data_IF_164421419312
#
_entry.id   IF_164421419312
#
_cell.length_a   1.000
_cell.length_b   1.000
_cell.length_c   1.000
_cell.angle_alpha   90.00
_cell.angle_beta   90.00
_cell.angle_gamma   90.00
#
_symmetry.space_group_name_H-M   'P 1'
#
loop_
_entity.id
_entity.type
_entity.pdbx_description
1 polymer ?
#
# COMPACT_ATOMS: atom_id res chain seq x y z
N UNK A 1 4.47 12.60 12.46
CA UNK A 1 5.31 11.94 11.69
C UNK A 1 3.69 12.15 10.79
N UNK A 2 2.98 12.01 10.87
CA UNK A 2 1.80 12.55 9.88
C UNK A 2 2.81 13.18 8.46
N UNK A 3 2.33 14.78 8.82
CA UNK A 3 3.01 16.12 7.96
C UNK A 3 4.38 15.13 7.07
N UNK A 4 5.09 14.78 7.66
CA UNK A 4 6.12 13.95 7.15
C UNK A 4 5.94 13.06 5.57
N UNK A 5 4.96 12.25 6.08
CA UNK A 5 4.29 11.05 5.06
C UNK A 5 3.39 12.18 4.28
N UNK A 6 2.49 13.05 4.24
CA UNK A 6 1.82 13.77 3.58
C UNK A 6 2.47 14.48 2.48
N UNK A 7 3.93 14.98 2.48
CA UNK A 7 4.84 15.94 2.06
C UNK A 7 5.13 14.82 1.19
N UNK A 8 5.61 13.60 1.87
CA UNK A 8 6.09 12.72 0.47
C UNK A 8 4.79 12.24 -0.73
N UNK A 9 3.73 12.34 -0.05
CA UNK A 9 2.58 11.70 -0.82
C UNK A 9 2.33 12.76 -1.54
N UNK A 10 2.96 14.09 -1.40
CA UNK A 10 2.33 15.45 -2.34
C UNK A 10 3.21 15.56 -3.49
N UNK A 11 4.76 14.20 -2.84
CA UNK A 11 5.76 14.50 -4.47
C UNK A 11 5.13 14.00 -5.76
N UNK A 12 5.60 14.52 -7.21
CA UNK A 12 4.95 13.91 -7.89
C UNK A 12 5.26 12.31 -8.41
N UNK A 13 6.83 12.32 -8.41
CA UNK A 13 7.40 11.54 -8.72
C UNK A 13 6.92 10.03 -7.77
N UNK A 14 6.74 10.24 -6.59
CA UNK A 14 5.93 8.98 -5.83
C UNK A 14 4.85 8.11 -6.23
N UNK A 15 4.97 7.50 -6.59
CA UNK A 15 3.85 6.21 -7.12
C UNK A 15 3.59 5.38 -6.12
N UNK A 16 3.77 4.89 -5.16
CA UNK A 16 3.69 3.77 -4.23
C UNK A 16 4.12 4.15 -2.71
N UNK A 17 3.59 4.21 -1.48
CA UNK A 17 4.33 4.45 -0.23
C UNK A 17 4.07 3.23 0.22
N UNK A 18 5.54 2.69 0.50
CA UNK A 18 5.51 0.85 1.00
C UNK A 18 5.24 1.28 2.48
N UNK A 19 5.09 0.10 2.89
CA UNK A 19 4.69 -0.01 3.98
C UNK A 19 4.43 0.87 5.20
N UNK A 20 3.12 1.34 4.68
CA UNK A 20 2.62 3.00 5.45
C UNK A 20 3.21 3.45 6.67
N UNK A 21 2.66 1.94 7.61
CA UNK A 21 2.60 2.33 9.29
C UNK A 21 3.89 1.87 10.15
N UNK A 22 4.80 1.38 8.98
CA UNK A 22 5.96 1.07 9.32
C UNK A 22 6.31 -0.06 10.72
N UNK A 23 4.89 -0.43 10.94
CA UNK A 23 5.24 -1.33 11.97
C UNK A 23 6.22 -2.66 11.77
N UNK A 24 6.49 -3.44 12.92
CA UNK A 24 7.09 -5.26 12.98
C UNK A 24 6.46 -5.41 14.16
N UNK A 25 5.81 -6.16 13.82
CA UNK A 25 5.23 -7.45 15.15
C UNK A 25 6.26 -8.37 15.50
N UNK A 26 5.41 -7.44 16.99
CA UNK A 26 6.53 -8.10 18.10
C UNK A 26 7.74 -6.88 18.31
N UNK A 27 8.00 -6.17 17.62
CA UNK A 27 9.37 -5.33 17.62
C UNK A 27 9.02 -4.03 17.64
N UNK A 28 8.24 -3.48 16.52
CA UNK A 28 7.83 -1.65 16.51
C UNK A 28 6.46 -1.92 16.49
N UNK A 29 5.68 -0.84 16.90
CA UNK A 29 4.29 -0.52 16.84
C UNK A 29 4.34 0.60 15.69
N UNK A 30 3.04 0.74 14.81
CA UNK A 30 2.77 1.15 13.87
C UNK A 30 2.81 2.67 14.45
N UNK A 31 3.39 3.66 13.24
CA UNK A 31 3.69 5.23 14.01
C UNK A 31 2.42 6.08 14.18
N UNK A 32 2.22 6.93 15.60
CA UNK A 32 1.33 7.60 16.19
C UNK A 32 0.88 8.76 14.93
N UNK A 33 -0.01 8.03 13.91
CA UNK A 33 -0.48 8.96 12.72
C UNK A 33 -2.10 8.96 12.16
N UNK A 34 -2.05 9.77 11.68
CA UNK A 34 -3.49 9.71 10.57
C UNK A 34 -3.51 9.39 9.77
N UNK A 35 -3.98 8.05 9.74
CA UNK A 35 -4.01 7.10 8.31
C UNK A 35 -5.50 8.24 7.11
N UNK A 36 -6.57 8.63 8.17
CA UNK A 36 -7.43 9.48 7.73
C UNK A 36 -6.57 10.28 6.73
N UNK A 37 -6.12 11.15 7.01
CA UNK A 37 -5.41 12.12 6.35
C UNK A 37 -4.38 11.49 5.59
N UNK A 38 -3.59 10.92 5.65
CA UNK A 38 -2.92 9.70 4.85
C UNK A 38 -3.40 9.46 3.40
N UNK A 39 -4.49 8.84 3.64
CA UNK A 39 -5.76 8.28 2.47
C UNK A 39 -6.25 9.21 1.35
N UNK A 40 -6.88 9.91 2.53
CA UNK A 40 -7.14 11.49 1.47
C UNK A 40 -5.92 11.81 0.66
N UNK A 41 -4.73 11.91 1.35
CA UNK A 41 -3.35 12.86 0.36
C UNK A 41 -3.20 12.01 -0.70
N UNK A 42 -3.03 10.51 -0.20
CA UNK A 42 -2.54 9.82 -1.17
C UNK A 42 -4.18 9.23 -2.21
N UNK A 43 -4.86 9.58 -1.85
CA UNK A 43 -6.27 9.20 -3.14
C UNK A 43 -6.12 11.02 -4.01
N UNK A 44 -5.95 11.88 -3.08
CA UNK A 44 -5.91 13.34 -3.81
C UNK A 44 -4.65 13.67 -5.15
N UNK A 45 -3.38 12.73 -4.96
CA UNK A 45 -2.15 12.42 -5.60
C UNK A 45 -2.79 11.22 -6.69
N UNK A 46 -3.41 10.47 -6.64
CA UNK A 46 -3.23 9.25 -6.97
C UNK A 46 -2.36 8.05 -7.17
N UNK A 47 -1.67 8.13 -5.26
CA UNK A 47 -1.02 7.07 -4.86
C UNK A 47 -0.96 5.72 -4.12
N UNK A 48 -0.47 4.85 -4.33
CA UNK A 48 -0.62 3.65 -4.14
C UNK A 48 -0.54 2.84 -2.75
N UNK A 49 -1.28 2.38 -2.23
CA UNK A 49 -0.82 1.81 -1.23
C UNK A 49 -0.23 0.32 -0.96
N UNK A 50 1.11 0.45 -0.47
CA UNK A 50 1.53 -1.13 -0.35
C UNK A 50 0.56 -1.94 0.64
N UNK A 51 0.63 -3.43 0.63
CA UNK A 51 -0.02 -4.64 1.58
C UNK A 51 1.20 -5.11 1.34
N UNK A 52 2.50 -5.20 2.01
CA UNK A 52 3.62 -6.05 2.65
C UNK A 52 3.23 -7.31 3.33
N UNK A 53 3.61 -8.23 2.25
CA UNK A 53 3.41 -9.78 2.45
C UNK A 53 4.35 -10.17 3.71
N UNK A 54 5.44 -9.48 3.98
CA UNK A 54 6.80 -9.93 4.72
C UNK A 54 5.66 -10.00 6.01
N UNK A 55 6.18 -11.40 6.59
CA UNK A 55 5.31 -12.05 8.07
C UNK A 55 5.87 -11.31 9.22
N UNK A 56 6.70 -10.15 9.44
CA UNK A 56 7.60 -9.52 10.57
C UNK A 56 6.58 -8.37 10.27
N UNK A 57 6.35 -8.06 8.60
CA UNK A 57 5.12 -6.60 8.80
C UNK A 57 4.05 -6.59 8.38
N UNK A 58 2.91 -7.50 7.99
CA UNK A 58 1.50 -7.59 7.18
C UNK A 58 1.51 -5.76 6.81
N UNK A 59 1.84 -5.14 6.42
CA UNK A 59 1.60 -3.63 6.55
C UNK A 59 1.08 -3.35 5.39
N UNK A 60 -0.04 -2.75 4.82
CA UNK A 60 -0.92 -2.28 5.95
C UNK A 60 -1.86 -3.57 6.60
N UNK A 61 -2.09 -3.24 8.03
CA UNK A 61 -3.30 -4.28 8.38
C UNK A 61 -4.50 -4.19 7.65
N UNK A 62 -5.26 -5.54 7.59
CA UNK A 62 -6.68 -5.26 7.21
C UNK A 62 -7.95 -4.47 7.31
N UNK A 63 -8.01 -3.66 9.03
CA UNK A 63 -8.62 -2.73 8.99
C UNK A 63 -8.36 -1.46 8.59
N UNK A 64 -7.37 -1.51 8.18
CA UNK A 64 -6.54 0.32 7.50
C UNK A 64 -6.91 0.14 5.98
N UNK A 65 -6.40 -1.39 5.82
CA UNK A 65 -6.61 -1.77 4.41
C UNK A 65 -8.59 -1.04 3.83
N UNK A 66 -9.66 -1.91 4.37
CA UNK A 66 -10.71 -1.54 4.70
C UNK A 66 -11.07 -0.57 4.71
N UNK A 67 -10.50 0.69 5.53
CA UNK A 67 -10.83 2.17 5.58
C UNK A 67 -10.51 2.41 4.34
N UNK A 68 -8.97 2.26 4.28
CA UNK A 68 -8.25 2.67 2.89
C UNK A 68 -9.09 2.47 1.53
N UNK A 69 -10.36 1.40 1.19
CA UNK A 69 -10.66 1.03 0.05
C UNK A 69 -12.17 1.99 -0.07
N UNK A 70 -12.60 2.75 1.19
CA UNK A 70 -13.34 4.02 1.16
C UNK A 70 -12.97 5.29 0.24
N UNK A 71 -12.09 5.15 0.21
CA UNK A 71 -11.12 6.35 -0.76
C UNK A 71 -10.82 6.75 -2.07
N UNK A 72 -11.27 5.45 -2.59
CA UNK A 72 -11.00 4.82 -3.81
C UNK A 72 -9.65 4.66 -4.10
N UNK A 73 -8.70 4.29 -2.97
CA UNK A 73 -7.30 4.04 -3.11
C UNK A 73 -6.95 2.87 -3.70
N UNK A 74 -6.09 2.42 -5.21
CA UNK A 74 -5.91 1.47 -5.15
C UNK A 74 -4.03 0.89 -4.26
N UNK A 75 -3.96 -0.34 -4.52
CA UNK A 75 -3.25 -1.11 -3.76
C UNK A 75 -2.21 -1.67 -4.63
N UNK A 76 -1.00 -2.00 -3.71
CA UNK A 76 0.08 -2.93 -4.63
C UNK A 76 0.50 -3.99 -3.90
N UNK A 77 0.36 -5.32 -3.93
CA UNK A 77 0.80 -7.04 -2.79
C UNK A 77 2.15 -6.87 -3.18
N UNK A 78 2.85 -6.51 -2.31
CA UNK A 78 4.34 -6.52 -2.57
C UNK A 78 5.12 -8.22 -1.28
N UNK A 79 6.24 -8.82 -1.82
CA UNK A 79 6.55 -9.81 -0.77
C UNK A 79 7.92 -9.02 0.10
N UNK A 80 8.81 -7.79 -0.28
CA UNK A 80 9.29 -7.33 0.62
C UNK A 80 10.56 -8.17 0.52
N UNK A 81 10.71 -9.01 -0.78
CA UNK A 81 11.92 -10.18 -0.88
C UNK A 81 13.27 -9.60 -0.76
N UNK A 82 14.03 -10.50 0.36
CA UNK A 82 15.31 -10.21 0.15
C UNK A 82 16.26 -11.49 -0.28
N UNK A 83 15.69 -12.90 -0.33
CA UNK A 83 16.29 -14.24 -1.22
C UNK A 83 14.54 -14.08 -1.78
N UNK A 84 15.01 -15.44 -2.74
CA UNK A 84 13.37 -16.16 -3.41
C UNK A 84 13.06 -16.98 -2.91
N UNK A 85 13.23 -17.35 -1.78
CA UNK A 85 12.17 -18.23 -0.80
C UNK A 85 11.06 -17.03 -0.54
N UNK A 86 11.60 -15.69 -0.18
CA UNK A 86 10.43 -15.12 0.23
C UNK A 86 9.09 -14.44 -0.51
N UNK A 87 9.24 -14.71 -1.92
CA UNK A 87 8.59 -14.75 -2.85
C UNK A 87 7.33 -15.43 -2.00
N UNK A 88 7.13 -16.52 -1.64
CA UNK A 88 6.25 -17.55 -0.64
C UNK A 88 5.38 -16.73 -0.48
N UNK A 89 5.67 -16.05 0.71
CA UNK A 89 5.07 -14.82 1.02
C UNK A 89 3.80 -14.01 0.90
N UNK A 90 3.60 -14.12 -0.02
CA UNK A 90 3.00 -13.57 -1.24
C UNK A 90 0.88 -13.57 -0.74
N UNK A 91 0.88 -15.06 -0.21
CA UNK A 91 -0.36 -15.41 0.26
C UNK A 91 -0.63 -14.45 1.62
N UNK A 92 0.36 -14.47 2.32
CA UNK A 92 -0.35 -13.23 3.49
C UNK A 92 -0.69 -12.14 2.90
N UNK A 93 -0.03 -11.35 2.27
CA UNK A 93 -0.63 -10.41 1.97
C UNK A 93 -2.14 -10.26 1.15
N UNK A 94 -1.88 -11.65 0.17
CA UNK A 94 -3.64 -11.81 -0.27
C UNK A 94 -4.57 -11.79 0.99
N UNK A 95 -4.52 -12.58 1.65
CA UNK A 95 -5.02 -12.69 3.01
C UNK A 95 -5.09 -11.05 3.69
N UNK A 96 -4.15 -10.35 3.57
CA UNK A 96 -5.03 -9.24 4.20
C UNK A 96 -5.86 -8.08 3.21
N UNK A 97 -5.24 -8.15 2.01
CA UNK A 97 -6.45 -7.74 0.80
C UNK A 97 -7.42 -8.34 0.61
N UNK A 98 -7.95 -9.59 1.14
CA UNK A 98 -9.06 -10.16 1.39
C UNK A 98 -9.86 -9.78 2.51
N UNK A 99 -9.55 -9.89 3.46
CA UNK A 99 -9.74 -9.61 5.13
C UNK A 99 -10.32 -8.01 4.80
N UNK A 100 -9.59 -7.20 4.30
CA UNK A 100 -9.92 -6.04 3.87
C UNK A 100 -11.17 -5.53 2.64
N UNK A 101 -11.39 -6.60 2.11
CA UNK A 101 -12.36 -6.21 1.19
C UNK A 101 -12.12 -6.11 -0.33
N UNK A 102 -10.26 -6.13 -0.39
CA UNK A 102 -10.70 -5.52 -1.96
C UNK A 102 -10.72 -6.58 -2.68
N UNK A 103 -11.50 -5.84 -4.14
CA UNK A 103 -11.27 -6.80 -5.45
C UNK A 103 -10.09 -7.16 -6.09
N UNK A 104 -10.41 -7.69 -7.26
CA UNK A 104 -8.81 -7.70 -8.50
C UNK A 104 -8.52 -6.39 -8.58
N UNK A 105 -10.15 -5.26 -8.88
CA UNK A 105 -9.93 -4.15 -9.41
C UNK A 105 -9.17 -3.10 -8.62
N UNK A 106 -9.11 -3.48 -7.22
CA UNK A 106 -8.22 -2.57 -6.39
C UNK A 106 -7.10 -2.82 -6.19
N UNK A 107 -6.28 -3.44 -7.12
CA UNK A 107 -5.34 -4.37 -6.98
C UNK A 107 -4.77 -4.22 -8.15
N UNK A 108 -3.29 -3.19 -8.57
CA UNK A 108 -2.66 -3.03 -9.44
C UNK A 108 -1.86 -4.22 -9.92
N UNK A 109 -1.43 -5.13 -9.26
CA UNK A 109 -0.66 -5.98 -9.78
C UNK A 109 -1.76 -7.35 -10.15
N UNK A 110 -2.92 -6.89 -10.65
CA UNK A 110 -3.70 -8.12 -11.25
C UNK A 110 -3.68 -7.13 -12.70
N UNK A 111 -3.29 -5.77 -13.31
CA UNK A 111 -3.73 -5.21 -14.40
C UNK A 111 -2.49 -5.83 -15.31
N UNK A 112 -3.52 -6.25 -16.65
CA UNK A 112 -2.20 -6.18 -17.58
C UNK A 112 -0.71 -5.02 -17.69
N UNK A 113 -0.20 -5.18 -18.38
CA UNK A 113 1.32 -4.62 -18.11
C UNK A 113 0.76 -3.24 -19.21
N UNK A 114 0.11 -2.86 -19.91
CA UNK A 114 -0.22 -1.88 -20.56
C UNK A 114 -1.05 -0.73 -19.52
N UNK A 115 -1.83 -1.68 -18.76
CA UNK A 115 -2.94 -0.62 -18.03
C UNK A 115 -1.67 -0.09 -16.78
N UNK A 116 -1.03 -1.26 -16.68
CA UNK A 116 -0.36 -0.88 -15.44
C UNK A 116 0.42 0.17 -15.50
N UNK A 117 1.21 0.65 -16.69
CA UNK A 117 1.89 1.70 -17.02
C UNK A 117 1.27 2.92 -17.24
N UNK A 118 -0.33 3.12 -17.75
CA UNK A 118 -0.90 3.90 -17.93
C UNK A 118 -1.34 4.41 -15.82
N UNK A 119 -1.13 3.35 -15.36
CA UNK A 119 -1.50 3.70 -13.96
C UNK A 119 -0.33 4.60 -13.17
N UNK A 120 0.47 4.64 -13.63
CA UNK A 120 2.09 5.40 -13.11
C UNK A 120 2.40 6.44 -14.08
N UNK A 121 2.03 6.43 -15.55
CA UNK A 121 2.19 7.51 -16.54
C UNK A 121 1.29 9.22 -16.04
N UNK A 122 -0.07 8.82 -15.72
CA UNK A 122 -0.63 9.87 -15.43
C UNK A 122 -0.46 11.18 -14.75
N UNK A 123 0.67 10.76 -13.38
CA UNK A 123 1.20 11.40 -12.47
C UNK A 123 2.37 12.47 -12.63
N UNK A 124 2.71 12.37 -13.91
CA UNK A 124 4.29 13.28 -14.54
C UNK A 124 3.82 13.74 -15.33
N UNK A 125 2.82 14.34 -15.57
CA UNK A 125 2.76 15.93 -16.48
C UNK A 125 2.33 16.67 -15.47
#
# INVERSE_FOLDING_TARGET
MTGRIVTALENKYLDIIAHPSGRLLGKREAYAVNFGKIFETAAANGKVMEINCQPSRLDLNDELIFRAKDYGLKFCISTDSHAASDLTSMRYGLGQARRGWLEKEDIVNTYPYSRLKEVFKKLRD
#
